data_IF_522596829827
#
_entry.id   IF_522596829827
#
_cell.length_a   1.000
_cell.length_b   1.000
_cell.length_c   1.000
_cell.angle_alpha   90.00
_cell.angle_beta   90.00
_cell.angle_gamma   90.00
#
_symmetry.space_group_name_H-M   'P 1'
#
loop_
_entity.id
_entity.type
_entity.pdbx_description
1 polymer ?
#
# COMPACT_ATOMS: atom_id res chain seq x y z
N UNK A 1 16.50 -22.80 10.95
CA UNK A 1 17.18 -21.35 10.11
C UNK A 1 16.29 -20.38 10.16
N UNK A 2 16.77 -19.59 10.75
CA UNK A 2 15.74 -18.42 9.91
C UNK A 2 15.83 -17.45 8.83
N UNK A 3 15.47 -17.80 7.73
CA UNK A 3 15.56 -16.94 6.68
C UNK A 3 14.67 -16.03 6.55
N UNK A 4 14.80 -14.98 7.73
CA UNK A 4 13.87 -13.79 7.59
C UNK A 4 14.38 -12.86 6.13
N UNK A 5 12.83 -12.97 5.45
CA UNK A 5 13.09 -12.21 4.63
C UNK A 5 13.13 -10.69 4.71
N UNK A 6 14.22 -10.32 3.99
CA UNK A 6 14.66 -8.77 3.86
C UNK A 6 13.81 -7.83 2.86
N UNK A 7 12.81 -6.97 3.38
CA UNK A 7 11.29 -6.48 2.90
C UNK A 7 11.88 -4.88 3.16
N UNK A 8 12.23 -4.29 2.17
CA UNK A 8 12.02 -2.99 2.30
C UNK A 8 11.29 -1.65 1.70
N UNK A 9 10.85 -0.83 2.34
CA UNK A 9 9.61 0.04 1.65
C UNK A 9 9.94 0.36 0.05
N UNK A 10 8.84 0.39 -0.54
CA UNK A 10 8.73 0.56 -1.64
C UNK A 10 8.82 -0.27 -2.75
N UNK A 11 9.63 -1.93 -2.35
CA UNK A 11 9.55 -2.56 -2.90
C UNK A 11 8.17 -3.57 -3.40
N UNK A 12 8.04 -3.91 -5.01
CA UNK A 12 7.00 -4.50 -5.62
C UNK A 12 6.94 -6.22 -5.24
N UNK A 13 6.27 -7.06 -4.69
CA UNK A 13 6.18 -8.27 -4.76
C UNK A 13 4.90 -8.80 -5.49
N UNK A 14 4.70 -9.88 -6.13
CA UNK A 14 3.86 -11.24 -6.59
C UNK A 14 3.10 -11.61 -4.69
N UNK A 15 2.08 -11.84 -4.35
CA UNK A 15 1.29 -12.36 -3.94
C UNK A 15 0.30 -12.61 -4.08
N UNK A 16 -0.16 -14.07 -3.43
CA UNK A 16 -1.65 -14.77 -3.65
C UNK A 16 -2.56 -13.98 -2.80
N UNK A 17 -3.26 -13.27 -3.39
CA UNK A 17 -4.64 -12.76 -2.59
C UNK A 17 -5.60 -13.85 -2.40
N UNK A 18 -5.71 -15.17 -2.97
CA UNK A 18 -6.78 -16.06 -2.39
C UNK A 18 -5.99 -16.93 -1.27
N UNK A 19 -4.85 -17.14 -1.09
CA UNK A 19 -3.76 -17.36 -0.11
C UNK A 19 -3.78 -16.74 1.64
N UNK A 20 -4.11 -15.43 1.78
CA UNK A 20 -4.00 -14.42 2.69
C UNK A 20 -5.55 -14.10 2.81
N UNK A 21 -6.58 -14.58 2.15
CA UNK A 21 -8.09 -14.17 2.97
C UNK A 21 -8.39 -12.93 3.16
N UNK A 22 -8.25 -12.20 2.09
CA UNK A 22 -7.97 -10.54 2.77
C UNK A 22 -9.33 -10.08 2.84
N UNK A 23 -10.33 -10.90 2.62
CA UNK A 23 -11.76 -11.11 2.67
C UNK A 23 -12.09 -10.57 1.57
N UNK A 24 -11.93 -9.77 0.16
CA UNK A 24 -12.01 -9.28 -0.52
C UNK A 24 -12.04 -10.15 -1.61
N UNK A 25 -12.75 -9.98 -2.67
CA UNK A 25 -13.73 -10.63 -3.78
C UNK A 25 -12.19 -10.90 -5.07
N UNK A 26 -11.05 -9.89 -4.21
CA UNK A 26 -9.85 -10.50 -5.37
C UNK A 26 -9.16 -11.75 -5.13
N UNK A 27 -8.66 -12.41 -6.02
CA UNK A 27 -7.95 -13.84 -6.15
C UNK A 27 -7.25 -13.81 -7.15
N UNK A 28 -6.21 -15.10 -6.97
CA UNK A 28 -5.00 -15.45 -8.03
C UNK A 28 -3.96 -14.33 -7.59
N UNK A 29 -2.80 -14.15 -8.25
CA UNK A 29 -1.24 -13.54 -7.97
C UNK A 29 -1.61 -12.73 -8.36
N UNK A 30 -1.27 -11.52 -7.87
CA UNK A 30 -1.04 -10.02 -7.51
C UNK A 30 0.11 -9.36 -7.31
N UNK A 31 0.66 -8.36 -7.77
CA UNK A 31 1.73 -7.24 -7.55
C UNK A 31 1.04 -6.67 -6.10
N UNK A 32 1.83 -6.51 -4.83
CA UNK A 32 1.69 -5.64 -3.87
C UNK A 32 2.82 -4.84 -3.75
N UNK A 33 2.71 -3.66 -3.08
CA UNK A 33 3.14 -2.45 -2.84
C UNK A 33 3.77 -2.43 -1.16
N UNK A 34 5.11 -2.77 -0.70
CA UNK A 34 5.59 -2.51 0.60
C UNK A 34 5.25 -0.76 0.70
N UNK A 35 4.29 -0.46 2.11
CA UNK A 35 4.42 0.83 1.83
C UNK A 35 4.79 1.42 3.84
N UNK A 36 4.86 0.18 4.21
CA UNK A 36 5.46 -0.04 6.08
C UNK A 36 6.98 0.68 5.86
N UNK A 37 7.45 1.29 7.00
CA UNK A 37 8.63 2.05 6.70
C UNK A 37 9.96 0.68 6.73
N UNK A 38 10.80 0.71 6.74
CA UNK A 38 12.50 0.09 6.63
C UNK A 38 12.02 -0.17 8.02
N UNK A 39 12.24 0.46 9.18
CA UNK A 39 12.45 0.06 10.75
C UNK A 39 11.39 -0.58 11.16
N UNK A 40 10.16 0.07 10.84
CA UNK A 40 8.91 -1.64 11.05
C UNK A 40 9.27 -2.67 10.20
N UNK A 41 9.55 -2.64 8.93
CA UNK A 41 9.89 -3.61 8.01
C UNK A 41 11.37 -5.35 8.83
N UNK A 42 11.86 -4.13 9.57
CA UNK A 42 13.16 -5.17 9.76
C UNK A 42 12.72 -5.76 11.24
N UNK A 43 12.28 -5.36 11.79
CA UNK A 43 11.12 -5.96 13.54
C UNK A 43 10.25 -6.46 13.59
N UNK A 44 9.43 -6.15 12.83
CA UNK A 44 8.29 -7.15 12.77
C UNK A 44 8.28 -8.33 11.69
N UNK A 45 7.62 -8.92 11.93
CA UNK A 45 7.29 -10.31 10.90
C UNK A 45 5.92 -10.20 9.84
N UNK A 46 5.27 -8.95 10.00
CA UNK A 46 4.19 -8.48 9.39
C UNK A 46 4.85 -7.07 8.64
N UNK A 47 4.25 -6.89 7.33
CA UNK A 47 4.50 -5.31 6.64
C UNK A 47 3.02 -5.00 6.19
N UNK A 48 2.74 -3.58 5.69
CA UNK A 48 1.57 -3.17 5.25
C UNK A 48 2.38 -2.69 3.71
N UNK A 49 1.10 -3.69 3.26
CA UNK A 49 0.94 -3.53 1.40
C UNK A 49 -0.29 -2.99 1.61
N UNK A 50 0.04 -2.47 -0.29
CA UNK A 50 -1.39 -1.58 -1.06
C UNK A 50 -1.03 -2.67 -1.86
N UNK A 51 -2.29 -3.23 -2.77
CA UNK A 51 -3.19 -3.69 -4.03
C UNK A 51 -2.74 -3.30 -5.08
N UNK A 52 -2.05 -3.59 -6.01
CA UNK A 52 -1.61 -2.95 -7.24
C UNK A 52 -2.31 -3.70 -8.68
N UNK A 53 -2.83 -3.03 -9.48
CA UNK A 53 -4.28 -3.57 -10.14
C UNK A 53 -3.44 -3.28 -11.78
N UNK A 54 -3.91 -3.74 -12.82
CA UNK A 54 -3.36 -3.09 -14.37
C UNK A 54 -4.47 -2.87 -14.68
N UNK A 55 -5.93 -2.92 -14.07
CA UNK A 55 -7.24 -2.05 -14.57
C UNK A 55 -7.25 -0.66 -14.40
N UNK A 56 -7.23 -0.07 -15.45
CA UNK A 56 -6.94 1.29 -14.83
C UNK A 56 -7.99 2.28 -15.18
N UNK A 57 -8.89 2.64 -13.59
CA UNK A 57 -10.04 3.12 -13.52
C UNK A 57 -10.32 4.16 -12.32
N UNK A 58 -10.88 5.22 -12.10
CA UNK A 58 -11.28 5.46 -11.04
C UNK A 58 -9.82 6.82 -10.86
N UNK A 59 -9.37 6.76 -12.15
CA UNK A 59 -7.94 8.02 -11.61
C UNK A 59 -8.43 9.31 -10.88
N UNK A 60 -9.25 9.33 -11.05
CA UNK A 60 -10.23 10.88 -9.79
C UNK A 60 -10.42 10.54 -8.49
N UNK A 61 -9.84 9.02 -8.09
CA UNK A 61 -9.68 9.10 -6.32
C UNK A 61 -8.29 9.73 -6.07
N UNK A 62 -8.50 10.26 -4.96
CA UNK A 62 -6.99 10.36 -4.26
C UNK A 62 -6.21 9.19 -3.85
N UNK A 63 -6.97 8.27 -3.52
CA UNK A 63 -6.57 6.41 -3.08
C UNK A 63 -5.79 5.74 -4.66
N UNK A 64 -6.33 6.63 -5.96
CA UNK A 64 -5.49 5.83 -6.98
C UNK A 64 -4.59 6.66 -7.37
N UNK A 65 -3.39 5.54 -7.68
CA UNK A 65 -1.95 6.43 -8.00
C UNK A 65 -1.60 5.56 -9.45
N UNK A 66 -1.95 6.31 -10.60
CA UNK A 66 -1.04 6.06 -11.51
C UNK A 66 0.11 5.91 -11.63
N UNK A 67 0.86 4.38 -11.41
CA UNK A 67 2.35 4.40 -11.69
C UNK A 67 3.17 4.68 -13.38
N UNK A 68 4.44 5.10 -13.07
CA UNK A 68 4.74 5.54 -14.59
C UNK A 68 5.32 3.50 -14.91
N UNK A 69 5.86 3.28 -16.10
CA UNK A 69 6.13 2.26 -16.81
C UNK A 69 7.63 1.93 -15.72
N UNK A 70 6.84 0.62 -14.95
CA UNK A 70 8.02 -0.17 -14.16
C UNK A 70 8.50 -1.48 -14.76
N UNK A 71 9.56 -1.50 -14.83
CA UNK A 71 10.80 -3.18 -15.28
C UNK A 71 10.03 -4.19 -14.81
N UNK A 72 9.66 -4.56 -13.55
CA UNK A 72 9.08 -5.28 -12.91
C UNK A 72 7.38 -5.51 -13.13
N UNK A 73 7.02 -4.83 -13.88
CA UNK A 73 5.26 -5.26 -14.24
C UNK A 73 5.21 -4.95 -15.44
N UNK A 74 4.46 -5.84 -15.51
CA UNK A 74 3.89 -6.16 -17.01
C UNK A 74 2.87 -5.23 -17.95
N UNK A 75 2.34 -4.58 -17.49
CA UNK A 75 1.48 -3.95 -17.71
C UNK A 75 1.64 -2.23 -16.74
N UNK A 76 0.87 -1.74 -17.49
CA UNK A 76 0.84 -0.01 -16.88
C UNK A 76 -0.32 -0.65 -15.63
N UNK A 77 0.04 -0.28 -14.46
CA UNK A 77 -0.74 -0.33 -13.20
C UNK A 77 -0.83 0.67 -12.64
N UNK A 78 -2.01 0.51 -11.87
CA UNK A 78 -2.56 1.91 -10.54
C UNK A 78 -2.65 1.07 -9.32
N UNK A 79 -2.04 1.89 -8.40
CA UNK A 79 -2.36 1.74 -7.18
C UNK A 79 -3.18 1.99 -6.27
N UNK A 80 -3.75 0.91 -5.24
CA UNK A 80 -5.22 1.02 -4.97
C UNK A 80 -4.64 1.24 -3.59
N UNK A 81 -4.76 2.68 -3.07
CA UNK A 81 -4.27 3.04 -1.54
C UNK A 81 -5.84 2.58 -0.82
N UNK A 82 -6.49 2.56 -0.90
CA UNK A 82 -7.28 2.19 0.37
C UNK A 82 -7.73 0.66 0.38
N UNK A 83 -6.79 -0.03 -0.30
CA UNK A 83 -7.11 -2.27 -0.27
C UNK A 83 -5.42 -1.96 0.27
N UNK A 84 -5.09 -1.85 1.63
CA UNK A 84 -3.92 -1.58 2.45
C UNK A 84 -4.66 -2.75 3.63
N UNK A 85 -3.29 -3.38 3.44
CA UNK A 85 -3.57 -4.43 4.36
C UNK A 85 -2.35 -4.89 5.08
N UNK A 86 -2.48 -5.66 6.36
CA UNK A 86 -1.14 -6.12 6.89
C UNK A 86 -1.03 -7.42 6.39
N UNK A 87 0.13 -7.70 5.96
CA UNK A 87 0.34 -9.30 5.92
C UNK A 87 1.82 -10.01 6.01
N UNK A 88 2.02 -11.20 6.63
CA UNK A 88 3.14 -11.67 7.18
C UNK A 88 4.30 -11.57 5.91
N UNK A 89 5.30 -11.36 6.09
CA UNK A 89 6.34 -11.48 4.78
C UNK A 89 6.22 -12.78 4.27
N UNK A 90 6.34 -14.05 5.12
CA UNK A 90 6.58 -14.95 4.16
C UNK A 90 5.44 -15.40 2.95
N UNK A 91 4.12 -14.68 2.84
CA UNK A 91 3.35 -14.32 1.82
C UNK A 91 3.84 -13.33 1.09
N UNK A 92 4.96 -12.82 0.57
CA UNK A 92 5.28 -12.09 -0.28
C UNK A 92 6.21 -12.77 -0.83
N UNK A 93 5.89 -13.00 -2.66
CA UNK A 93 6.29 -13.74 -3.50
C UNK A 93 7.57 -13.64 -4.03
N UNK A 94 7.30 -13.08 -5.58
CA UNK A 94 8.27 -13.28 -6.55
C UNK A 94 8.66 -11.32 -6.56
N UNK A 95 10.12 -10.97 -6.13
CA UNK A 95 10.34 -9.75 -5.86
C UNK A 95 10.14 -9.05 -7.57
N UNK A 96 9.73 -7.72 -7.44
CA UNK A 96 9.45 -7.60 -9.26
C UNK A 96 10.30 -5.77 -9.42
N UNK A 97 10.72 -5.44 -8.41
CA UNK A 97 11.71 -4.40 -8.34
C UNK A 97 11.42 -3.35 -7.53
N UNK A 98 11.42 -2.07 -7.21
CA UNK A 98 11.44 -1.28 -6.38
C UNK A 98 10.90 0.37 -7.48
N UNK A 99 10.26 0.85 -5.82
CA UNK A 99 9.40 2.23 -7.15
C UNK A 99 10.58 3.60 -6.76
N UNK A 100 10.75 4.63 -7.96
CA UNK A 100 11.41 5.65 -6.78
C UNK A 100 10.79 6.38 -5.73
N UNK A 101 11.72 7.36 -5.37
CA UNK A 101 10.86 8.25 -4.06
C UNK A 101 9.86 9.04 -4.69
N UNK A 102 10.50 9.65 -5.95
CA UNK A 102 9.11 10.23 -6.29
C UNK A 102 7.65 10.13 -6.09
N UNK A 103 7.94 8.53 -7.10
CA UNK A 103 6.67 7.49 -7.13
C UNK A 103 6.18 7.76 -5.54
N UNK A 104 6.70 7.22 -4.92
CA UNK A 104 6.38 6.58 -3.07
C UNK A 104 6.13 7.94 -2.17
N UNK A 105 6.41 9.21 -2.71
CA UNK A 105 5.80 10.50 -2.12
C UNK A 105 4.21 10.71 -2.14
N UNK A 106 4.01 10.08 -3.83
CA UNK A 106 2.79 10.07 -4.45
C UNK A 106 1.79 9.29 -3.43
N UNK A 107 2.20 7.44 -3.40
CA UNK A 107 1.88 6.83 -2.98
C UNK A 107 1.75 6.96 -1.27
N UNK A 108 2.38 7.58 -1.03
CA UNK A 108 2.28 7.93 0.73
C UNK A 108 1.36 9.16 0.76
N UNK A 109 1.17 10.08 0.24
CA UNK A 109 -0.12 11.00 0.15
C UNK A 109 -0.75 10.49 -0.21
N UNK A 110 -1.47 9.38 -1.25
CA UNK A 110 -2.49 8.37 -1.47
C UNK A 110 -3.33 7.59 -0.35
N UNK A 111 -2.34 6.92 0.43
CA UNK A 111 -2.42 6.00 1.83
C UNK A 111 -2.89 6.91 3.19
N UNK A 112 -1.95 8.50 2.93
CA UNK A 112 -2.84 9.64 4.24
C UNK A 112 -3.96 10.01 3.79
N UNK A 113 -4.35 10.14 2.57
CA UNK A 113 -5.45 10.47 2.26
C UNK A 113 -6.76 9.12 2.71
N UNK A 114 -6.36 7.88 2.83
CA UNK A 114 -7.33 7.27 3.07
C UNK A 114 -7.49 7.02 4.76
N UNK A 115 -6.34 7.89 5.52
CA UNK A 115 -6.73 7.85 7.31
C UNK A 115 -7.13 9.45 7.36
N UNK A 116 -6.99 10.18 6.78
CA UNK A 116 -6.80 11.57 7.15
C UNK A 116 -7.66 12.50 6.43
N UNK A 117 -8.53 12.68 6.30
CA UNK A 117 -8.91 14.19 5.22
C UNK A 117 -9.10 15.60 6.16
N UNK A 118 -8.97 16.35 5.13
CA UNK A 118 -8.70 17.79 5.56
C UNK A 118 -10.29 18.23 6.50
N UNK A 119 -11.22 18.10 5.81
CA UNK A 119 -12.79 17.71 6.16
C UNK A 119 -13.21 17.39 7.39
N UNK A 120 -12.17 16.35 7.46
CA UNK A 120 -12.33 15.23 9.11
C UNK A 120 -11.65 16.36 10.36
N UNK A 121 -10.32 16.35 9.84
CA UNK A 121 -9.51 17.42 10.77
C UNK A 121 -9.89 18.46 11.42
N UNK A 122 -10.72 19.00 10.35
CA UNK A 122 -11.56 20.54 11.39
C UNK A 122 -12.48 20.25 12.13
N UNK A 123 -13.57 18.96 11.61
CA UNK A 123 -14.54 18.64 12.97
C UNK A 123 -13.70 18.45 13.47
N UNK A 124 -12.96 17.74 13.74
CA UNK A 124 -12.26 17.26 15.44
C UNK A 124 -11.74 18.58 16.21
N UNK A 125 -10.97 19.11 15.39
CA UNK A 125 -10.65 20.96 15.69
C UNK A 125 -11.80 21.30 16.42
N UNK A 126 -13.23 21.88 15.56
CA UNK A 126 -14.25 22.49 16.24
C UNK A 126 -15.05 21.43 17.32
N UNK A 127 -14.76 20.36 17.74
CA UNK A 127 -15.06 19.52 18.82
C UNK A 127 -14.39 19.67 20.22
N UNK A 128 -12.99 19.71 19.90
CA UNK A 128 -11.91 20.22 20.75
C UNK A 128 -12.20 21.53 21.54
N UNK A 129 -12.54 22.34 20.21
CA UNK A 129 -13.09 24.00 20.69
C UNK A 129 -14.42 23.93 21.71
N UNK A 130 -15.29 23.38 20.91
CA UNK A 130 -16.40 23.33 21.88
C UNK A 130 -16.47 22.85 23.58
N UNK A 131 -15.49 21.80 23.62
CA UNK A 131 -15.08 20.96 25.27
C UNK A 131 -14.25 21.76 26.37
N UNK A 132 -13.86 22.97 25.40
CA UNK A 132 -13.15 23.95 26.37
C UNK A 132 -13.60 25.11 26.67
N UNK A 133 -14.91 24.93 26.70
CA UNK A 133 -15.74 25.89 27.17
C UNK A 133 -15.42 26.00 29.25
#
# INVERSE_FOLDING_TARGET
>A
MDQRKIVHYGELYYMDLGQVQLGSRQAGIRPVLVVSSDHRNEYSPVVWVVIITSQIKRLDLKSHVLLPKVKGLPKQSVVEAEQLFTVDKSYLGEYRGKLDEKTMKRVDRAVRSCLHSPEHARKFRRKRQRGKS
#
